data_IF_919500919665
#
_entry.id   IF_919500919665
#
_cell.length_a   1.000
_cell.length_b   1.000
_cell.length_c   1.000
_cell.angle_alpha   90.00
_cell.angle_beta   90.00
_cell.angle_gamma   90.00
#
_symmetry.space_group_name_H-M   'P 1'
#
loop_
_entity.id
_entity.type
_entity.pdbx_description
1 polymer ?
#
# COMPACT_ATOMS: atom_id res chain seq x y z
N UNK A 1 3.61 12.61 5.77
CA UNK A 1 2.42 12.53 6.96
C UNK A 1 2.04 13.68 7.67
N UNK A 2 3.05 14.83 8.15
CA UNK A 2 2.18 15.89 9.09
C UNK A 2 1.60 16.59 8.91
N UNK A 3 2.03 17.00 7.12
CA UNK A 3 1.08 18.14 6.40
C UNK A 3 -0.30 17.75 6.17
N UNK A 4 -0.30 16.66 5.86
CA UNK A 4 -1.44 16.14 5.41
C UNK A 4 -2.32 16.15 7.00
N UNK A 5 -1.76 15.38 8.16
CA UNK A 5 -2.31 15.74 9.36
C UNK A 5 -2.90 17.18 9.81
N UNK A 6 -2.06 18.18 9.16
CA UNK A 6 -2.27 19.32 9.19
C UNK A 6 -3.30 19.87 9.24
N UNK A 7 -3.69 19.29 7.73
CA UNK A 7 -5.10 20.00 6.34
C UNK A 7 -5.86 18.92 7.39
N UNK A 8 -6.34 18.04 7.93
CA UNK A 8 -7.36 17.18 8.45
C UNK A 8 -7.76 16.13 7.12
N UNK A 9 -6.58 15.85 6.44
CA UNK A 9 -6.98 14.83 4.90
C UNK A 9 -6.67 13.29 5.94
N UNK A 10 -5.68 12.84 6.85
CA UNK A 10 -5.84 12.20 7.28
C UNK A 10 -6.12 11.81 9.00
N UNK A 11 -5.61 10.76 9.41
CA UNK A 11 -6.05 10.77 11.01
C UNK A 11 -4.10 10.89 11.86
N UNK A 12 -3.88 11.78 12.97
CA UNK A 12 -2.47 11.43 13.51
C UNK A 12 -2.52 9.76 13.66
N UNK A 13 -1.28 9.39 13.27
CA UNK A 13 -1.42 7.87 13.86
C UNK A 13 0.43 7.28 14.35
N UNK A 14 1.32 6.60 14.82
CA UNK A 14 2.35 6.30 14.18
C UNK A 14 3.26 6.47 13.35
N UNK A 15 3.98 6.78 13.41
CA UNK A 15 5.34 6.61 12.14
C UNK A 15 4.82 4.84 11.39
N UNK A 16 5.11 4.22 11.88
CA UNK A 16 5.29 2.59 11.24
C UNK A 16 3.61 2.11 11.01
N UNK A 17 2.77 2.59 11.84
CA UNK A 17 1.45 2.39 11.05
C UNK A 17 1.02 3.13 10.05
N UNK A 18 1.76 3.98 9.57
CA UNK A 18 1.97 5.27 8.44
C UNK A 18 2.72 4.29 7.43
N UNK A 19 3.31 3.85 8.28
CA UNK A 19 4.49 3.27 7.20
C UNK A 19 3.87 1.90 6.42
N UNK A 20 3.61 0.94 7.34
CA UNK A 20 2.63 -0.35 7.09
C UNK A 20 1.82 -0.09 6.10
N UNK A 21 0.85 0.91 6.32
CA UNK A 21 -0.02 0.94 5.57
C UNK A 21 0.11 1.94 3.99
N UNK A 22 0.74 2.79 3.84
CA UNK A 22 1.22 3.35 2.34
C UNK A 22 1.81 2.67 2.31
N UNK A 23 3.16 1.98 2.98
CA UNK A 23 3.95 1.43 1.73
C UNK A 23 3.95 0.12 1.44
N UNK A 24 3.88 -0.74 2.45
CA UNK A 24 4.23 -1.93 2.93
C UNK A 24 3.42 -2.91 1.81
N UNK A 25 2.17 -1.89 1.23
CA UNK A 25 1.40 -3.06 0.65
C UNK A 25 2.14 -3.01 -1.23
N UNK A 26 2.85 -1.58 -1.85
CA UNK A 26 3.32 -1.71 -2.99
C UNK A 26 4.80 -2.63 -2.79
N UNK A 27 5.81 -2.59 -1.50
CA UNK A 27 6.87 -3.65 -1.35
C UNK A 27 5.90 -5.02 -1.56
N UNK A 28 5.31 -5.30 -1.11
CA UNK A 28 4.70 -6.97 -1.16
C UNK A 28 4.09 -7.18 -2.49
N UNK A 29 3.59 -6.24 -3.98
CA UNK A 29 3.47 -6.59 -4.76
C UNK A 29 4.51 -6.73 -5.75
N UNK A 30 5.84 -5.46 -5.38
CA UNK A 30 6.58 -5.55 -5.52
C UNK A 30 7.80 -6.99 -5.89
N UNK A 31 7.78 -7.38 -4.56
CA UNK A 31 8.47 -8.66 -4.12
C UNK A 31 7.72 -9.80 -5.02
N UNK A 32 5.85 -9.80 -4.63
CA UNK A 32 5.63 -10.95 -5.45
C UNK A 32 5.89 -11.08 -6.93
N UNK A 33 5.74 -10.16 -7.72
CA UNK A 33 6.46 -9.63 -9.14
C UNK A 33 8.06 -10.17 -9.35
N UNK A 34 8.43 -10.02 -8.51
CA UNK A 34 10.43 -10.47 -8.53
C UNK A 34 10.22 -11.99 -8.09
N UNK A 35 9.95 -12.19 -6.99
CA UNK A 35 9.54 -13.95 -6.98
C UNK A 35 8.99 -14.78 -7.88
N UNK A 36 8.09 -13.82 -8.88
CA UNK A 36 7.56 -15.04 -9.69
C UNK A 36 5.63 -15.54 -9.26
N UNK A 37 6.15 -15.30 -7.85
CA UNK A 37 4.76 -16.05 -7.08
C UNK A 37 4.39 -15.16 -6.08
N UNK A 38 3.00 -15.51 -5.50
CA UNK A 38 2.41 -14.58 -4.38
C UNK A 38 1.83 -15.94 -3.57
N UNK A 39 0.80 -15.61 -2.68
CA UNK A 39 0.09 -16.32 -1.86
C UNK A 39 -0.03 -18.17 -2.24
N UNK A 40 0.54 -18.98 -1.26
CA UNK A 40 0.30 -20.07 -1.71
C UNK A 40 1.14 -20.63 -2.70
N UNK A 41 2.01 -19.58 -3.29
CA UNK A 41 2.67 -20.14 -4.37
C UNK A 41 2.35 -20.04 -5.69
N UNK A 42 1.38 -19.62 -6.00
CA UNK A 42 0.24 -18.80 -6.93
C UNK A 42 1.42 -18.24 -8.32
N UNK A 43 1.11 -18.59 -9.65
CA UNK A 43 1.80 -17.52 -9.96
C UNK A 43 1.12 -15.72 -10.18
N UNK A 44 2.49 -14.86 -10.25
CA UNK A 44 1.94 -13.57 -9.94
C UNK A 44 3.20 -12.99 -11.18
N UNK A 45 2.24 -11.67 -11.60
CA UNK A 45 3.00 -10.44 -12.00
C UNK A 45 2.31 -9.44 -11.76
N UNK A 46 3.43 -8.44 -11.38
CA UNK A 46 2.93 -6.98 -11.24
C UNK A 46 2.15 -6.45 -12.49
N UNK A 47 0.96 -5.99 -12.48
CA UNK A 47 0.37 -5.25 -13.83
C UNK A 47 -0.73 -4.25 -12.83
N UNK A 48 -0.72 -3.22 -14.22
CA UNK A 48 -0.94 -1.60 -13.76
C UNK A 48 -2.42 -1.79 -13.32
N UNK A 49 -3.27 -2.44 -13.45
CA UNK A 49 -4.67 -2.99 -12.28
C UNK A 49 -4.42 -3.36 -11.45
N UNK A 50 -3.47 -4.14 -10.51
CA UNK A 50 -3.26 -4.55 -9.35
C UNK A 50 -2.47 -3.63 -8.86
N UNK A 51 -2.03 -3.15 -9.10
CA UNK A 51 -1.22 -1.51 -8.84
C UNK A 51 -1.92 -0.10 -8.60
N UNK A 52 -2.74 0.15 -9.74
CA UNK A 52 -4.29 1.13 -8.88
C UNK A 52 -4.92 0.88 -8.14
N UNK A 53 -5.47 -0.70 -8.05
CA UNK A 53 -6.40 -1.29 -7.18
C UNK A 53 -5.58 -1.36 -5.92
N UNK A 54 -4.49 -1.57 -5.70
CA UNK A 54 -4.10 -1.84 -4.48
C UNK A 54 -3.99 -0.35 -3.63
N UNK A 55 -3.10 1.09 -4.62
CA UNK A 55 -3.26 1.97 -4.39
C UNK A 55 -4.35 3.00 -3.88
N UNK A 56 -5.88 2.76 -4.71
CA UNK A 56 -6.81 3.46 -4.46
C UNK A 56 -7.10 2.65 -3.01
N UNK A 57 -7.21 1.64 -2.53
CA UNK A 57 -7.26 1.07 -1.02
C UNK A 57 -6.52 1.87 -0.19
N UNK A 58 -5.27 1.72 -0.83
CA UNK A 58 -4.18 2.60 0.40
C UNK A 58 -4.85 3.96 0.81
N UNK A 59 -5.27 4.73 -0.35
CA UNK A 59 -5.63 6.26 0.04
C UNK A 59 -7.00 6.13 0.64
N UNK A 60 -8.00 4.90 0.47
CA UNK A 60 -8.94 4.79 0.91
C UNK A 60 -8.90 4.67 2.49
N UNK A 61 -7.87 3.96 2.62
CA UNK A 61 -7.50 3.63 4.33
C UNK A 61 -6.82 4.66 5.06
N UNK A 62 -6.19 5.44 4.48
CA UNK A 62 -6.09 6.59 5.00
C UNK A 62 -6.47 7.94 4.91
N UNK A 63 -7.46 8.24 4.36
CA UNK A 63 -8.19 9.30 3.91
C UNK A 63 -9.79 9.38 4.98
N UNK A 64 -9.28 10.73 5.79
CA UNK A 64 -10.69 10.62 6.79
C UNK A 64 -11.79 11.02 6.42
#
# INVERSE_FOLDING_TARGET
MTNAINRGEINPMQLEVYWSVAFAPLYNLVRFHFEGRSIGGKPFILTDKALWETFELVIKALKK
#
